data_IF_206134802482
#
_entry.id   IF_206134802482
#
_cell.length_a   1.000
_cell.length_b   1.000
_cell.length_c   1.000
_cell.angle_alpha   90.00
_cell.angle_beta   90.00
_cell.angle_gamma   90.00
#
_symmetry.space_group_name_H-M   'P 1'
#
loop_
_entity.id
_entity.type
_entity.pdbx_description
1 polymer ?
#
# COMPACT_ATOMS: atom_id res chain seq x y z
N UNK A 1 -8.79 -9.79 22.87
CA UNK A 1 -9.25 -9.77 21.05
C UNK A 1 -8.02 -9.00 21.41
N UNK A 2 -7.49 -9.53 20.08
CA UNK A 2 -6.13 -9.08 19.12
C UNK A 2 -6.43 -9.41 17.96
N UNK A 3 -7.16 -8.77 17.03
CA UNK A 3 -7.26 -8.33 16.02
C UNK A 3 -6.85 -8.33 15.35
N UNK A 4 -5.95 -9.26 15.00
CA UNK A 4 -4.33 -8.81 14.27
C UNK A 4 -4.26 -8.86 12.63
N UNK A 5 -5.66 -8.55 12.12
CA UNK A 5 -5.69 -8.31 10.39
C UNK A 5 -5.23 -6.53 10.33
N UNK A 6 -4.35 -7.00 10.15
CA UNK A 6 -3.87 -5.36 9.47
C UNK A 6 -4.10 -5.42 8.44
N UNK A 7 -4.80 -4.10 7.96
CA UNK A 7 -5.74 -4.06 6.49
C UNK A 7 -4.54 -3.24 5.73
N UNK A 8 -3.13 -2.82 6.26
CA UNK A 8 -1.96 -2.49 5.50
C UNK A 8 -1.32 -3.00 5.46
N UNK A 9 -1.11 -2.99 3.92
CA UNK A 9 0.55 -3.69 3.05
C UNK A 9 1.67 -2.77 2.79
N UNK A 10 2.44 -2.66 3.15
CA UNK A 10 4.04 -2.40 3.28
C UNK A 10 4.70 -2.84 2.54
N UNK A 11 5.17 -1.62 1.15
CA UNK A 11 5.71 -1.96 -0.50
C UNK A 11 6.74 -1.83 0.07
N UNK A 12 7.86 -2.49 -0.27
CA UNK A 12 9.35 -2.74 -0.02
C UNK A 12 9.94 -3.43 -1.12
N UNK A 13 11.22 -4.13 -0.95
CA UNK A 13 11.85 -4.86 -1.83
C UNK A 13 11.06 -6.45 -2.66
N UNK A 14 10.16 -6.75 -2.38
CA UNK A 14 9.81 -7.88 -2.32
C UNK A 14 9.14 -7.75 -4.16
N UNK A 15 9.45 -8.77 -4.88
CA UNK A 15 8.65 -9.02 -6.32
C UNK A 15 7.40 -7.89 -6.68
N UNK A 16 6.55 -7.26 -7.47
CA UNK A 16 5.60 -6.74 -7.74
C UNK A 16 4.71 -7.98 -7.61
N UNK A 17 4.65 -8.64 -7.58
CA UNK A 17 3.19 -9.85 -7.94
C UNK A 17 3.10 -10.53 -6.54
N UNK A 18 4.08 -10.26 -5.19
CA UNK A 18 3.62 -10.83 -3.87
C UNK A 18 3.12 -10.09 -3.34
N UNK A 19 3.05 -8.90 -3.26
CA UNK A 19 2.41 -7.29 -2.75
C UNK A 19 0.65 -7.49 -3.87
N UNK A 20 0.60 -7.63 -5.12
CA UNK A 20 -0.78 -7.97 -5.58
C UNK A 20 -1.43 -9.11 -5.20
N UNK A 21 -1.18 -10.28 -4.86
CA UNK A 21 -1.54 -11.67 -4.12
C UNK A 21 -1.81 -11.13 -2.46
N UNK A 22 -0.91 -10.52 -2.12
CA UNK A 22 -1.47 -10.30 -0.51
C UNK A 22 -2.34 -9.27 -0.60
N UNK A 23 -2.32 -8.75 -1.66
CA UNK A 23 -3.93 -7.20 -1.63
C UNK A 23 -5.12 -7.89 -2.16
N UNK A 24 -4.77 -9.65 -2.76
CA UNK A 24 -6.37 -10.06 -3.18
C UNK A 24 -6.34 -10.90 -1.95
N UNK A 25 -5.45 -11.35 -1.25
CA UNK A 25 -6.17 -12.24 -0.30
C UNK A 25 -6.70 -11.35 0.79
N UNK A 26 -6.11 -10.26 1.57
CA UNK A 26 -6.77 -9.54 2.33
C UNK A 26 -7.92 -8.81 1.78
N UNK A 27 -8.28 -8.35 0.74
CA UNK A 27 -9.25 -8.16 0.14
C UNK A 27 -10.36 -9.05 0.06
N UNK A 28 -10.11 -10.56 -0.11
CA UNK A 28 -11.27 -11.56 0.40
C UNK A 28 -11.87 -11.47 1.95
N UNK A 29 -11.55 -10.88 2.97
CA UNK A 29 -11.58 -11.22 3.89
C UNK A 29 -11.79 -9.66 4.66
N UNK A 30 -11.25 -8.82 4.32
CA UNK A 30 -11.75 -7.42 4.36
C UNK A 30 -12.29 -6.68 3.43
N UNK A 31 -13.62 -5.23 3.57
CA UNK A 31 -13.74 -4.45 2.82
C UNK A 31 -12.82 -3.35 2.28
N UNK A 32 -11.55 -2.99 3.07
CA UNK A 32 -10.68 -2.03 2.67
C UNK A 32 -9.66 -2.98 3.37
N UNK A 33 -8.14 -1.82 2.23
CA UNK A 33 -6.69 -2.06 2.85
C UNK A 33 -6.34 -0.51 2.30
N UNK A 34 -5.10 -0.85 2.86
CA UNK A 34 -4.30 0.39 2.91
C UNK A 34 -2.88 0.33 2.42
N UNK A 35 -2.33 0.38 1.15
CA UNK A 35 -0.79 0.51 0.54
C UNK A 35 -0.40 1.50 0.73
N UNK A 36 0.86 1.11 1.76
CA UNK A 36 1.80 2.08 2.19
C UNK A 36 3.10 1.99 1.85
N UNK A 37 4.02 2.88 1.37
CA UNK A 37 4.65 2.75 0.87
C UNK A 37 5.98 4.41 0.50
N UNK A 38 7.24 4.28 0.81
CA UNK A 38 7.80 5.76 0.91
C UNK A 38 9.04 5.28 0.03
N UNK A 39 9.91 6.71 -0.18
CA UNK A 39 11.02 6.90 -1.17
C UNK A 39 10.99 6.50 -2.39
N UNK A 40 11.85 5.31 -2.80
CA UNK A 40 11.82 4.95 -3.96
C UNK A 40 10.56 3.54 -4.36
N UNK A 41 10.00 3.26 -3.34
CA UNK A 41 9.08 2.22 -3.43
C UNK A 41 7.99 2.46 -4.02
N UNK A 42 7.43 4.32 -4.03
CA UNK A 42 6.42 4.69 -4.23
C UNK A 42 6.14 4.08 -5.15
N UNK A 43 6.91 4.04 -6.76
CA UNK A 43 6.67 3.85 -7.41
C UNK A 43 5.70 2.15 -7.76
N UNK A 44 6.57 1.39 -7.35
CA UNK A 44 6.05 0.35 -6.86
C UNK A 44 4.59 0.41 -6.48
N UNK A 45 4.94 0.78 -5.45
CA UNK A 45 3.03 0.83 -4.84
C UNK A 45 2.31 1.34 -5.53
N UNK A 46 2.41 2.28 -6.54
CA UNK A 46 1.58 3.05 -7.50
C UNK A 46 1.45 1.64 -8.39
N UNK A 47 2.20 0.92 -8.99
CA UNK A 47 2.38 -0.14 -10.41
C UNK A 47 1.56 -1.72 -9.48
N UNK A 48 1.14 -1.37 -8.38
CA UNK A 48 0.63 -2.88 -7.59
C UNK A 48 -1.04 -2.46 -7.96
N UNK A 49 -1.19 -1.18 -6.79
CA UNK A 49 -2.23 -0.46 -7.16
C UNK A 49 -2.89 -0.69 -8.76
N UNK A 50 -2.31 -0.40 -9.38
CA UNK A 50 -2.77 -0.44 -10.95
C UNK A 50 -3.15 -1.83 -11.27
N UNK A 51 -2.04 -2.24 -11.40
CA UNK A 51 -2.10 -4.38 -11.52
C UNK A 51 -3.16 -4.80 -11.08
N UNK A 52 -3.65 -4.52 -9.68
CA UNK A 52 -4.84 -5.14 -9.01
C UNK A 52 -6.20 -4.07 -9.41
N UNK A 53 -6.36 -3.38 -9.50
CA UNK A 53 -7.67 -2.62 -10.28
C UNK A 53 -7.83 -2.80 -12.07
N UNK A 54 -6.31 -3.28 -12.64
CA UNK A 54 -6.52 -3.65 -14.00
C UNK A 54 -7.24 -5.38 -13.98
N UNK A 55 -7.11 -6.19 -12.83
CA UNK A 55 -7.13 -7.38 -13.09
C UNK A 55 -8.89 -7.60 -12.40
N UNK A 56 -9.59 -6.68 -12.35
CA UNK A 56 -10.86 -6.88 -11.60
C UNK A 56 -11.59 -5.38 -11.08
N UNK A 57 -12.62 -5.44 -11.58
CA UNK A 57 -13.51 -4.18 -11.69
C UNK A 57 -14.37 -3.96 -10.30
N UNK A 58 -14.28 -5.06 -9.16
CA UNK A 58 -14.42 -4.91 -7.75
C UNK A 58 -13.54 -4.14 -7.11
N UNK A 59 -13.07 -3.23 -7.32
CA UNK A 59 -11.76 -2.60 -6.41
C UNK A 59 -12.19 -1.30 -6.91
N UNK A 60 -11.74 0.05 -5.90
CA UNK A 60 -11.39 0.97 -6.25
C UNK A 60 -10.36 1.72 -5.38
N UNK A 61 -10.24 2.98 -5.48
CA UNK A 61 -9.08 3.73 -5.05
C UNK A 61 -9.87 4.89 -4.65
N UNK A 62 -9.34 4.79 -2.91
CA UNK A 62 -9.96 6.16 -1.97
C UNK A 62 -9.10 7.33 -2.27
N UNK A 63 -9.10 7.95 -1.58
CA UNK A 63 -8.23 9.41 -1.19
C UNK A 63 -6.70 8.61 -1.06
N UNK A 64 -6.04 9.30 -2.31
CA UNK A 64 -4.51 9.37 -1.85
C UNK A 64 -3.89 10.11 -1.13
N UNK A 65 -3.22 9.67 -0.03
CA UNK A 65 -2.26 10.66 0.72
C UNK A 65 -0.67 10.69 0.53
N UNK A 66 -0.38 11.68 0.69
CA UNK A 66 1.26 12.14 0.17
C UNK A 66 1.37 12.98 1.14
N UNK A 67 2.92 12.60 1.94
CA UNK A 67 3.54 13.54 3.03
C UNK A 67 4.78 12.90 3.23
N UNK A 68 5.63 13.41 3.68
CA UNK A 68 6.94 12.79 4.53
C UNK A 68 7.19 13.24 5.59
N UNK A 69 7.99 11.69 6.00
CA UNK A 69 8.45 11.48 7.49
C UNK A 69 9.94 11.55 7.71
N UNK A 70 10.51 12.14 8.36
CA UNK A 70 12.09 12.18 9.01
C UNK A 70 12.06 11.13 9.39
N UNK A 71 13.72 10.56 8.98
CA UNK A 71 13.85 9.61 8.87
C UNK A 71 15.57 9.40 9.71
N UNK A 72 15.85 9.17 10.40
CA UNK A 72 17.24 8.87 11.01
C UNK A 72 17.87 7.76 9.85
N UNK A 73 19.22 8.75 9.43
CA UNK A 73 20.20 7.83 8.20
C UNK A 73 21.12 7.06 9.62
N UNK A 74 21.81 5.70 8.67
CA UNK A 74 22.54 5.20 9.88
C UNK A 74 24.02 6.04 10.01
N UNK A 75 23.61 7.14 9.49
CA UNK A 75 24.91 8.12 9.65
C UNK A 75 24.42 9.29 11.01
N UNK A 76 23.36 9.12 11.27
CA UNK A 76 22.97 10.11 12.58
C UNK A 76 22.32 11.24 12.27
N UNK A 77 22.04 11.08 10.70
CA UNK A 77 21.25 12.51 10.09
C UNK A 77 19.88 12.27 10.00
N UNK A 78 19.01 13.29 9.94
CA UNK A 78 17.72 12.82 9.88
C UNK A 78 17.73 13.34 7.91
N UNK A 79 16.86 12.79 7.56
CA UNK A 79 16.42 13.00 6.37
C UNK A 79 14.81 12.67 6.25
N UNK A 80 14.13 14.11 5.64
CA UNK A 80 13.08 13.67 5.26
C UNK A 80 12.44 12.57 3.96
N UNK A 81 12.11 11.71 3.73
CA UNK A 81 11.55 10.96 3.18
C UNK A 81 9.93 11.11 2.12
N UNK A 82 9.60 11.17 1.68
CA UNK A 82 8.14 11.21 0.83
C UNK A 82 7.43 9.63 0.97
N UNK A 83 6.45 9.78 1.30
CA UNK A 83 5.41 8.52 1.80
C UNK A 83 4.30 8.55 0.74
N UNK A 84 3.22 7.77 0.70
CA UNK A 84 2.24 7.17 0.29
C UNK A 84 1.48 6.69 0.73
N UNK A 85 0.40 6.49 0.79
CA UNK A 85 -1.24 5.96 1.20
C UNK A 85 -2.17 5.72 0.26
N UNK A 86 -2.14 4.54 -0.45
CA UNK A 86 -3.25 4.44 -1.00
C UNK A 86 -4.78 3.57 -0.35
N UNK A 87 -5.72 3.98 -0.35
CA UNK A 87 -7.18 2.88 0.78
C UNK A 87 -7.00 2.46 -0.69
N UNK A 88 -7.81 1.53 -0.87
CA UNK A 88 -8.27 0.38 -1.77
C UNK A 88 -9.63 -0.19 -1.29
N UNK A 89 -10.80 -0.16 -1.61
CA UNK A 89 -12.01 -0.80 -0.82
C UNK A 89 -12.86 -1.48 -2.30
N UNK A 90 -13.88 -2.68 -1.57
CA UNK A 90 -14.41 -2.90 -2.54
C UNK A 90 -15.47 -1.97 -3.48
N UNK A 91 -15.54 -1.73 -4.62
CA UNK A 91 -16.36 -0.86 -5.61
C UNK A 91 -17.93 -1.13 -4.54
N UNK A 92 -18.68 -0.65 -4.00
CA UNK A 92 -20.19 -0.94 -3.91
C UNK A 92 -20.46 -0.76 -4.97
N UNK A 93 -21.79 -1.79 -5.49
CA UNK A 93 -22.46 -1.18 -6.78
C UNK A 93 -24.10 -0.84 -6.29
#
# INVERSE_FOLDING_TARGET
MLDNTTDTIFIGKKPLMSYVTSAIIQLATLDSITIKARGRSIGLAVDVTQVLLKKTDAFEVGCVNISSESLESQDGRNRDVSTIEIPISKREK
#
